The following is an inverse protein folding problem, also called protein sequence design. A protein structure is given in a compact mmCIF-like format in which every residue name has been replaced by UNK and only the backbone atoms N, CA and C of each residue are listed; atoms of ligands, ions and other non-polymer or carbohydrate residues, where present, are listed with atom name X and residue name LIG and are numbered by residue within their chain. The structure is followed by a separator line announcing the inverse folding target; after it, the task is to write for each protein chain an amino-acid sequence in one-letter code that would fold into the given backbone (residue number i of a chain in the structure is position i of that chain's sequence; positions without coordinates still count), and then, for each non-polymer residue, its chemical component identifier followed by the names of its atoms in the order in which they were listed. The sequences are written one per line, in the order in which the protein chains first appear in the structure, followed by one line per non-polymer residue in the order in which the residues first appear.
data_IF_463802377692
#
_entry.id   IF_463802377692
#
_cell.length_a   1.000
_cell.length_b   1.000
_cell.length_c   1.000
_cell.angle_alpha   90.00
_cell.angle_beta   90.00
_cell.angle_gamma   90.00
#
_symmetry.space_group_name_H-M   'P 1'
#
loop_
_entity.id
_entity.type
_entity.pdbx_description
1 polymer ?
#
# COMPACT_ATOMS: atom_id res chain seq x y z
N UNK A 1 -11.16 6.54 -15.49
CA UNK A 1 -9.90 7.12 -15.39
C UNK A 1 -8.96 6.19 -14.09
N UNK A 2 -8.16 5.53 -13.60
CA UNK A 2 -7.55 5.43 -12.16
C UNK A 2 -6.39 6.43 -12.35
N UNK A 3 -6.63 6.70 -10.55
CA UNK A 3 -5.08 7.48 -10.10
C UNK A 3 -4.56 6.62 -9.21
N UNK A 4 -3.20 6.54 -9.61
CA UNK A 4 -2.16 5.39 -8.66
C UNK A 4 -1.38 5.93 -8.19
N UNK A 5 -1.22 5.78 -6.38
CA UNK A 5 -0.57 5.81 -6.17
C UNK A 5 1.13 6.23 -6.00
N UNK A 6 2.36 6.68 -5.81
CA UNK A 6 3.54 6.36 -6.59
C UNK A 6 4.68 6.84 -5.60
N UNK A 7 5.40 6.17 -5.28
CA UNK A 7 6.33 6.49 -4.64
C UNK A 7 7.66 7.23 -5.62
N UNK A 8 8.01 8.42 -5.66
CA UNK A 8 9.34 8.82 -6.93
C UNK A 8 10.51 8.21 -5.86
N UNK A 9 11.76 7.71 -6.71
CA UNK A 9 12.95 7.69 -6.30
C UNK A 9 13.65 8.88 -5.62
N UNK A 10 14.47 8.34 -5.04
CA UNK A 10 15.64 9.52 -3.94
C UNK A 10 16.29 10.20 -5.87
N UNK A 11 16.33 9.54 -6.24
CA UNK A 11 17.65 10.09 -7.41
C UNK A 11 16.91 11.58 -8.04
N UNK A 12 16.72 12.37 -8.27
CA UNK A 12 15.60 13.86 -9.06
C UNK A 12 15.73 13.61 -10.08
N UNK A 13 16.86 12.96 -11.27
CA UNK A 13 16.62 12.76 -12.83
C UNK A 13 16.24 11.71 -12.46
N UNK A 14 16.21 10.68 -12.16
CA UNK A 14 15.50 9.58 -12.47
C UNK A 14 14.14 9.86 -11.82
N UNK A 15 13.54 10.10 -10.85
CA UNK A 15 12.25 10.83 -10.43
C UNK A 15 11.67 11.29 -11.92
N UNK A 16 12.06 12.33 -12.25
CA UNK A 16 11.75 13.23 -13.61
C UNK A 16 11.74 12.55 -15.02
N UNK A 17 12.72 12.00 -15.02
CA UNK A 17 13.03 10.58 -16.28
C UNK A 17 11.43 9.82 -16.10
N UNK A 18 11.11 9.04 -14.82
CA UNK A 18 10.08 7.90 -14.94
C UNK A 18 9.04 8.90 -14.85
N UNK A 19 8.59 10.08 -14.27
CA UNK A 19 7.22 10.47 -14.38
C UNK A 19 7.48 11.06 -16.12
N UNK A 20 8.11 11.95 -16.22
CA UNK A 20 8.07 12.12 -18.12
C UNK A 20 7.51 10.77 -18.81
N UNK A 21 8.02 9.97 -18.60
CA UNK A 21 7.65 8.51 -19.33
C UNK A 21 6.27 7.96 -19.20
N UNK A 22 6.36 8.21 -17.96
CA UNK A 22 4.66 7.52 -17.69
C UNK A 22 3.38 8.64 -17.30
N UNK A 23 3.65 9.64 -17.21
CA UNK A 23 2.62 10.44 -17.85
C UNK A 23 1.56 10.32 -18.53
N UNK A 24 2.33 10.11 -20.38
CA UNK A 24 1.43 10.24 -21.58
C UNK A 24 0.96 8.54 -21.40
N UNK A 25 1.42 7.59 -20.43
CA UNK A 25 1.11 6.10 -20.60
C UNK A 25 0.11 5.53 -19.17
N UNK A 26 0.30 6.19 -17.99
CA UNK A 26 -0.25 5.84 -16.51
C UNK A 26 -0.95 7.12 -16.03
N UNK A 27 -2.26 6.86 -16.96
CA UNK A 27 -3.19 8.11 -16.39
C UNK A 27 -2.91 9.08 -15.11
N UNK A 28 -3.48 9.03 -14.13
CA UNK A 28 -2.79 9.83 -13.22
C UNK A 28 -2.04 9.71 -12.24
N UNK A 29 -0.91 10.14 -11.66
CA UNK A 29 0.25 9.67 -10.81
C UNK A 29 -0.26 11.17 -10.11
N UNK A 30 -0.32 9.83 -8.52
CA UNK A 30 0.16 11.04 -7.25
C UNK A 30 1.15 10.52 -6.74
N UNK A 31 1.81 11.59 -6.20
CA UNK A 31 2.81 11.25 -5.14
C UNK A 31 3.11 10.98 -3.97
N UNK A 32 3.41 9.69 -3.27
CA UNK A 32 3.53 9.28 -1.70
C UNK A 32 4.12 10.50 -1.29
N UNK A 33 3.66 11.51 -1.12
CA UNK A 33 4.32 12.75 0.31
C UNK A 33 3.49 12.68 1.05
N UNK A 34 3.43 13.40 1.83
CA UNK A 34 2.79 13.87 3.30
C UNK A 34 1.23 14.81 2.05
N UNK A 35 -0.09 14.35 2.52
CA UNK A 35 -0.99 14.67 2.10
C UNK A 35 -1.52 13.50 1.03
N UNK A 36 -1.09 12.73 0.40
CA UNK A 36 -1.20 11.80 -0.20
C UNK A 36 -2.25 11.12 0.22
N UNK A 37 -3.07 10.74 0.97
CA UNK A 37 -3.77 10.24 1.49
C UNK A 37 -5.42 11.00 1.20
N UNK A 38 -4.82 12.90 1.20
CA UNK A 38 -5.94 13.41 0.90
C UNK A 38 -6.33 12.99 -0.35
N UNK A 39 -5.18 12.92 -1.15
CA UNK A 39 -5.45 13.56 -2.62
C UNK A 39 -6.42 12.05 -2.89
N UNK A 40 -5.85 10.84 -2.38
CA UNK A 40 -6.59 9.93 -2.80
C UNK A 40 -7.99 9.85 -2.70
N UNK A 41 -8.57 10.42 -1.08
CA UNK A 41 -9.39 10.68 -0.93
C UNK A 41 -10.41 11.76 -1.32
N UNK A 42 -10.16 12.71 -2.09
CA UNK A 42 -10.53 13.53 -3.06
C UNK A 42 -11.06 12.97 -4.48
N UNK A 43 -9.92 12.09 -4.75
CA UNK A 43 -10.35 10.97 -6.23
C UNK A 43 -11.47 9.89 -5.84
N UNK A 44 -11.60 9.74 -4.47
CA UNK A 44 -12.79 8.76 -4.17
C UNK A 44 -13.98 9.70 -3.88
N UNK A 45 -13.90 10.87 -3.50
CA UNK A 45 -15.60 11.61 -2.99
C UNK A 45 -15.93 11.61 -4.32
N UNK A 46 -14.85 12.42 -5.28
CA UNK A 46 -15.53 12.94 -6.93
C UNK A 46 -16.12 11.04 -7.67
N UNK A 47 -16.02 10.22 -7.03
CA UNK A 47 -16.74 8.88 -7.78
C UNK A 47 -15.69 8.49 -8.56
N UNK A 48 -14.02 8.68 -8.72
CA UNK A 48 -12.79 8.38 -9.31
C UNK A 48 -12.43 6.74 -8.67
N UNK A 49 -11.23 6.65 -9.56
CA UNK A 49 -11.04 4.98 -9.27
C UNK A 49 -9.19 5.09 -8.38
N UNK A 50 -8.76 4.72 -7.70
CA UNK A 50 -7.67 4.40 -7.32
C UNK A 50 -6.73 3.31 -7.14
N UNK A 51 -5.59 3.23 -7.52
CA UNK A 51 -4.45 2.13 -7.19
C UNK A 51 -3.85 2.35 -6.05
N UNK A 52 -3.65 1.53 -5.41
CA UNK A 52 -2.54 1.32 -4.75
C UNK A 52 -1.41 0.22 -4.28
N UNK A 53 -0.30 -0.11 -4.61
CA UNK A 53 0.84 -1.24 -3.89
C UNK A 53 0.65 -1.12 -2.27
N UNK A 54 0.58 -2.61 -2.35
CA UNK A 54 0.06 -3.45 -0.61
C UNK A 54 0.97 -4.48 0.03
N UNK A 55 2.01 -4.07 -0.79
CA UNK A 55 3.26 -5.51 -0.31
C UNK A 55 4.43 -5.38 -0.16
N UNK A 56 4.56 -3.46 0.18
CA UNK A 56 5.47 -2.71 0.56
C UNK A 56 5.80 -2.63 2.10
N UNK A 57 6.96 -2.78 2.54
CA UNK A 57 7.18 -2.21 4.42
C UNK A 57 6.37 -0.81 4.59
N UNK A 58 6.12 -0.26 5.41
CA UNK A 58 5.40 0.44 5.83
C UNK A 58 5.88 0.69 7.30
N UNK A 59 7.31 1.95 7.58
CA UNK A 59 7.58 1.98 9.14
C UNK A 59 6.51 2.42 9.94
N UNK A 60 5.28 2.53 9.89
CA UNK A 60 4.13 3.29 10.65
C UNK A 60 2.85 2.21 10.16
N UNK A 61 3.11 1.30 9.63
CA UNK A 61 2.29 0.62 9.42
C UNK A 61 1.58 -0.33 10.62
N UNK A 62 0.30 -0.80 10.45
CA UNK A 62 -0.64 -1.82 11.28
C UNK A 62 0.14 -2.75 11.31
N UNK A 63 0.45 -3.50 12.27
CA UNK A 63 1.02 -5.26 12.61
C UNK A 63 -0.35 -6.01 12.09
N UNK A 64 0.68 -6.77 10.59
CA UNK A 64 0.10 -7.71 10.45
C UNK A 64 1.09 -9.02 10.46
N UNK A 65 0.54 -10.15 9.95
CA UNK A 65 1.56 -11.30 9.23
C UNK A 65 1.77 -11.55 7.75
N UNK A 66 2.93 -11.62 7.24
CA UNK A 66 3.22 -12.05 6.04
C UNK A 66 4.00 -13.15 6.07
N UNK A 67 3.55 -14.28 5.28
CA UNK A 67 4.10 -15.82 5.55
C UNK A 67 3.88 -16.22 7.09
N UNK A 68 3.23 -15.73 7.98
CA UNK A 68 2.97 -16.38 9.26
C UNK A 68 4.01 -15.12 9.97
N UNK A 69 5.02 -14.89 9.58
CA UNK A 69 5.80 -13.68 10.39
C UNK A 69 5.63 -12.66 10.12
N UNK A 70 5.92 -11.66 11.36
CA UNK A 70 5.09 -10.53 11.64
C UNK A 70 5.45 -9.55 10.76
N UNK A 71 5.16 -8.52 10.42
CA UNK A 71 5.21 -7.67 9.98
C UNK A 71 4.55 -6.29 10.17
N UNK A 72 5.41 -4.84 9.27
CA UNK A 72 4.40 -3.81 9.26
C UNK A 72 3.30 -3.45 7.69
N UNK A 73 2.49 -3.65 7.73
CA UNK A 73 1.70 -3.00 6.06
C UNK A 73 1.03 -1.48 6.15
N UNK A 74 1.04 -1.26 4.98
CA UNK A 74 0.16 -0.17 4.72
C UNK A 74 -1.64 -0.38 4.49
N UNK A 75 -1.96 0.68 5.63
CA UNK A 75 -3.36 0.52 6.04
C UNK A 75 -4.18 1.32 5.09
N UNK A 76 -3.27 2.26 3.97
CA UNK A 76 -4.51 3.09 4.01
C UNK A 76 -5.63 2.35 2.73
N UNK A 77 -5.30 1.75 1.95
CA UNK A 77 -6.74 1.27 1.51
C UNK A 77 -7.45 0.69 2.26
N UNK A 78 -7.53 0.17 3.06
CA UNK A 78 -8.39 -0.79 4.03
C UNK A 78 -8.94 0.74 4.82
N UNK A 79 -8.12 2.20 5.05
CA UNK A 79 -8.71 3.04 5.40
C UNK A 79 -9.67 3.72 4.75
N UNK A 80 -9.70 3.82 3.26
CA UNK A 80 -10.35 4.31 2.24
C UNK A 80 -11.15 3.91 1.96
N UNK A 81 -11.30 2.80 1.86
CA UNK A 81 -12.49 1.55 1.80
C UNK A 81 -13.41 1.29 3.39
N UNK A 82 -12.90 1.80 4.11
CA UNK A 82 -14.22 1.93 5.41
C UNK A 82 -14.79 3.34 5.50
N UNK A 83 -14.15 4.51 4.47
CA UNK A 83 -14.46 5.43 5.06
C UNK A 83 -15.58 6.13 4.00
N UNK A 84 -15.01 5.38 2.92
CA UNK A 84 -16.12 5.23 1.23
C UNK A 84 -16.94 4.31 1.14
N UNK A 85 -16.66 3.14 2.12
CA UNK A 85 -17.33 1.68 1.42
C UNK A 85 -17.33 1.18 0.19
N UNK A 86 -15.71 1.58 -0.13
CA UNK A 86 -15.99 1.23 -1.55
C UNK A 86 -15.37 -0.31 -2.01
N UNK A 87 -15.86 -0.53 -3.08
CA UNK A 87 -15.02 -2.03 -3.72
C UNK A 87 -13.46 -2.40 -4.11
N UNK A 88 -13.33 -3.13 -3.52
CA UNK A 88 -12.07 -3.43 -3.57
C UNK A 88 -11.51 -4.51 -4.68
N UNK A 89 -10.42 -4.27 -5.89
CA UNK A 89 -10.37 -5.46 -6.95
C UNK A 89 -9.10 -5.10 -6.63
N UNK A 90 -8.58 -6.76 -6.23
CA UNK A 90 -6.74 -7.34 -6.74
C UNK A 90 -6.63 -7.55 -7.74
N UNK A 91 -5.52 -6.74 -8.22
CA UNK A 91 -4.53 -6.63 -9.44
C UNK A 91 -3.03 -6.70 -9.58
N UNK A 92 -3.01 -7.90 -10.30
CA UNK A 92 -1.61 -7.74 -10.15
C UNK A 92 -0.75 -7.56 -11.64
N UNK A 93 0.45 -8.17 -12.07
CA UNK A 93 0.73 -7.96 -13.47
C UNK A 93 2.27 -9.29 -13.13
N UNK A 94 1.64 -10.13 -14.45
CA UNK A 94 2.90 -11.13 -14.51
C UNK A 94 3.67 -11.35 -15.48
N UNK A 95 4.65 -11.13 -15.18
CA UNK A 95 6.21 -11.64 -15.97
C UNK A 95 6.27 -12.79 -17.09
N UNK A 96 5.39 -12.71 -18.50
CA UNK A 96 5.90 -14.07 -18.94
C UNK A 96 7.32 -13.94 -19.88
N UNK A 97 7.57 -14.96 -20.87
CA UNK A 97 8.86 -15.14 -21.11
C UNK A 97 8.83 -14.55 -22.44
N UNK A 98 9.56 -13.75 -23.42
CA UNK A 98 9.53 -12.93 -24.38
C UNK A 98 9.13 -11.60 -23.91
N UNK A 99 9.80 -11.38 -22.85
CA UNK A 99 9.19 -9.65 -22.49
C UNK A 99 7.50 -8.91 -22.29
N UNK A 100 6.65 -9.99 -22.55
CA UNK A 100 5.47 -10.15 -22.19
C UNK A 100 4.88 -9.86 -20.98
N UNK A 101 4.06 -8.64 -20.63
CA UNK A 101 3.05 -8.88 -19.06
C UNK A 101 1.71 -9.17 -19.27
N UNK A 102 1.66 -9.88 -18.42
CA UNK A 102 -0.31 -10.17 -18.48
C UNK A 102 -0.62 -9.29 -16.88
N UNK A 103 -1.97 -8.38 -17.36
CA UNK A 103 -2.35 -7.53 -15.94
C UNK A 103 -3.47 -8.77 -15.86
N UNK A 104 -3.62 -8.80 -14.55
CA UNK A 104 -4.69 -9.65 -13.88
C UNK A 104 -5.28 -8.81 -12.88
N UNK A 105 -6.65 -8.99 -13.08
CA UNK A 105 -7.83 -8.16 -12.30
C UNK A 105 -8.26 -9.82 -11.96
N UNK A 106 -8.74 -9.72 -10.71
CA UNK A 106 -9.45 -10.57 -9.79
C UNK A 106 -10.87 -9.87 -9.29
N UNK A 107 -12.10 -10.79 -8.96
CA UNK A 107 -13.48 -10.42 -8.36
C UNK A 107 -12.71 -9.74 -7.15
N UNK A 108 -14.03 -9.07 -7.23
CA UNK A 108 -14.17 -8.16 -5.94
C UNK A 108 -13.60 -9.41 -4.35
N UNK A 109 -12.97 -8.28 -3.93
CA UNK A 109 -12.98 -8.98 -2.67
C UNK A 109 -14.01 -8.80 -1.62
N UNK A 110 -14.39 -9.83 -1.09
CA UNK A 110 -15.29 -9.84 0.01
C UNK A 110 -14.49 -9.01 1.37
N UNK A 111 -14.81 -7.75 1.53
CA UNK A 111 -14.32 -7.26 2.45
C UNK A 111 -14.60 -7.42 4.46
N UNK A 112 -13.67 -8.05 5.36
CA UNK A 112 -14.31 -8.36 6.70
C UNK A 112 -14.47 -6.97 6.88
N UNK A 113 -15.92 -6.94 8.06
CA UNK A 113 -17.21 -6.27 8.63
C UNK A 113 -16.62 -5.94 10.11
N UNK A 114 -16.78 -4.97 10.89
CA UNK A 114 -16.58 -5.22 12.47
C UNK A 114 -18.12 -5.23 12.68
N UNK A 115 -18.37 -5.47 14.29
CA UNK A 115 -20.05 -5.92 14.65
C UNK A 115 -20.82 -4.36 14.08
N UNK A 116 -20.31 -3.56 13.94
CA UNK A 116 -20.97 -2.05 13.58
C UNK A 116 -21.23 -1.97 12.23
N UNK A 117 -21.17 -3.06 11.36
CA UNK A 117 -21.20 -3.05 9.75
C UNK A 117 -19.83 -2.32 8.75
N UNK A 118 -19.23 -1.63 9.44
CA UNK A 118 -18.12 -1.02 8.74
C UNK A 118 -16.83 -2.14 8.40
N UNK A 119 -16.11 -1.69 7.31
CA UNK A 119 -15.26 -2.30 7.00
C UNK A 119 -13.99 -2.30 7.91
N UNK A 120 -13.53 -3.48 8.52
CA UNK A 120 -12.55 -3.89 9.53
C UNK A 120 -11.17 -3.36 8.67
N UNK A 121 -10.16 -2.64 9.28
CA UNK A 121 -9.33 -1.96 8.96
C UNK A 121 -8.56 -2.78 9.03
N UNK A 122 -8.21 -3.55 10.29
CA UNK A 122 -7.18 -4.63 10.43
C UNK A 122 -6.98 -5.86 9.66
N UNK A 123 -8.20 -6.56 9.72
CA UNK A 123 -8.58 -8.05 9.16
C UNK A 123 -8.75 -7.49 7.68
N UNK A 124 -8.83 -6.50 7.05
CA UNK A 124 -8.96 -5.96 5.77
C UNK A 124 -7.40 -5.78 5.32
N UNK A 125 -6.51 -5.01 6.31
CA UNK A 125 -5.26 -5.46 5.70
C UNK A 125 -4.52 -6.65 5.81
N UNK A 126 -4.92 -7.41 6.65
CA UNK A 126 -4.63 -8.59 7.10
C UNK A 126 -4.43 -9.76 5.86
N UNK A 127 -6.20 -9.56 5.06
CA UNK A 127 -6.29 -9.89 3.92
C UNK A 127 -5.86 -9.87 2.60
N UNK A 128 -5.28 -8.27 2.99
CA UNK A 128 -4.29 -8.26 1.52
C UNK A 128 -3.11 -8.72 1.47
N UNK A 129 -2.65 -8.75 2.26
CA UNK A 129 -1.43 -9.71 2.55
C UNK A 129 -1.70 -11.54 2.24
N UNK A 130 -2.15 -11.42 2.37
CA UNK A 130 -2.67 -12.76 2.15
C UNK A 130 -3.23 -12.97 1.01
N UNK A 131 -3.99 -12.11 -0.11
CA UNK A 131 -3.83 -12.26 -0.98
C UNK A 131 -2.70 -11.79 -1.62
N UNK A 132 -1.58 -11.98 -1.31
CA UNK A 132 0.24 -11.47 -2.39
C UNK A 132 0.54 -12.61 -1.48
N UNK A 133 -0.12 -13.08 -0.65
CA UNK A 133 0.35 -14.59 -0.32
C UNK A 133 0.36 -15.68 -1.42
N UNK A 134 -0.78 -15.18 -1.64
CA UNK A 134 -1.17 -16.73 -2.51
C UNK A 134 -0.43 -16.48 -3.90
N UNK A 135 -0.72 -15.21 -4.62
CA UNK A 135 0.29 -14.94 -5.67
C UNK A 135 1.62 -15.40 -5.20
N UNK A 136 2.39 -14.72 -4.75
CA UNK A 136 4.03 -15.28 -4.51
C UNK A 136 4.16 -16.95 -4.06
N UNK A 137 3.22 -17.13 -3.52
CA UNK A 137 3.04 -19.10 -3.69
C UNK A 137 2.96 -19.87 -4.98
N UNK A 138 2.11 -18.89 -5.69
CA UNK A 138 2.15 -19.45 -7.19
C UNK A 138 3.18 -19.13 -7.58
N UNK A 139 4.02 -18.17 -8.05
CA UNK A 139 5.44 -18.60 -8.37
C UNK A 139 6.26 -16.79 -7.83
N UNK A 140 6.83 -17.43 -6.95
CA UNK A 140 8.01 -17.02 -6.19
C UNK A 140 8.85 -16.30 -6.92
N UNK A 141 9.21 -16.43 -7.79
CA UNK A 141 10.01 -15.62 -8.79
C UNK A 141 9.61 -14.58 -9.28
N UNK A 142 8.57 -13.99 -9.35
CA UNK A 142 7.42 -13.00 -9.93
C UNK A 142 7.51 -11.63 -8.49
N UNK A 143 7.88 -12.08 -7.63
CA UNK A 143 7.93 -11.01 -6.72
C UNK A 143 9.79 -10.25 -6.30
N UNK A 144 9.39 -9.15 -6.05
CA UNK A 144 10.47 -8.22 -5.97
C UNK A 144 11.01 -8.41 -4.26
N UNK A 145 11.61 -9.66 -4.55
CA UNK A 145 12.37 -9.74 -2.73
C UNK A 145 13.12 -8.58 -2.12
N UNK A 146 13.92 -7.87 -3.08
CA UNK A 146 14.55 -6.86 -2.33
C UNK A 146 13.91 -6.14 -1.20
N UNK A 147 12.78 -5.72 -1.11
CA UNK A 147 12.07 -5.34 -0.02
C UNK A 147 12.56 -6.01 1.46
N UNK A 148 13.24 -5.68 2.18
CA UNK A 148 12.76 -6.25 3.58
C UNK A 148 12.07 -5.89 4.55
N UNK A 149 11.07 -6.89 4.27
CA UNK A 149 9.32 -6.97 4.64
C UNK A 149 9.51 -7.16 5.66
N UNK A 150 10.40 -8.21 6.71
CA UNK A 150 10.37 -8.06 8.34
C UNK A 150 11.25 -7.79 8.77
N UNK A 151 12.17 -6.49 8.38
CA UNK A 151 13.20 -6.06 9.24
C UNK A 151 12.30 -4.95 9.84
N UNK A 152 11.38 -5.39 10.83
CA UNK A 152 10.38 -4.08 11.75
C UNK A 152 11.82 -3.30 12.17
N UNK A 153 11.83 -1.73 11.84
CA UNK A 153 13.01 -1.17 12.81
C UNK A 153 12.46 -1.11 14.10
N UNK A 154 13.60 -1.77 14.54
CA UNK A 154 13.07 -2.21 16.14
C UNK A 154 12.71 -0.91 17.06
N UNK A 155 11.62 -0.98 17.50
CA UNK A 155 11.38 0.21 18.81
C UNK A 155 11.26 1.85 18.80
N UNK A 156 10.06 2.41 19.27
CA UNK A 156 9.77 3.56 19.00
C UNK A 156 11.15 3.71 20.14
N UNK A 157 12.57 4.52 19.75
CA UNK A 157 13.60 5.42 20.86
C UNK A 157 12.73 6.09 21.62
N UNK A 158 12.40 5.51 22.64
CA UNK A 158 11.80 5.90 23.98
C UNK A 158 12.18 7.88 23.63
N UNK A 159 11.13 8.79 23.34
CA UNK A 159 12.00 10.18 24.07
C UNK A 159 12.45 9.86 25.15
N UNK A 160 13.72 10.39 25.59
CA UNK A 160 14.17 10.80 27.16
C UNK A 160 12.82 11.95 27.37
N UNK A 161 12.18 11.38 28.82
CA UNK A 161 11.80 12.09 29.28
C UNK A 161 12.21 13.33 29.83
N UNK A 162 12.03 14.85 29.14
CA UNK A 162 12.37 15.54 29.22
C UNK A 162 12.32 15.60 31.23
N UNK A 163 13.83 15.91 31.61
CA UNK A 163 13.78 16.42 33.28
C UNK A 163 13.12 17.31 33.55
N UNK A 164 12.20 17.08 34.50
CA UNK A 164 11.20 18.58 35.42
C UNK A 164 12.36 19.50 35.89
N UNK A 165 12.48 20.59 35.05
CA UNK A 165 12.98 21.59 35.96
C UNK A 165 12.40 21.92 37.10
N UNK A 166 13.22 21.60 38.33
CA UNK A 166 12.65 22.14 39.50
C UNK A 166 12.29 23.43 39.48
N UNK A 167 11.10 23.93 39.64
CA UNK A 167 10.61 25.94 40.07
C UNK A 167 11.66 25.98 41.18
N UNK A 168 12.75 27.20 40.98
CA UNK A 168 12.97 27.90 41.81
C UNK A 168 12.48 28.85 41.83
#
# INVERSE_FOLDING_TARGET
NITALFRPPNNPYLADYILSTRRSTMGSLLPSMAGASFALAGVLENGGNIGILVDQKFSNGLETTFFGRPCQSNRVLATLARHYDCDVYPARCVRLPGNRFRLEIEDKLTLPRTADGSVDVRATTQRLNDVVERWVREDPGQWMWFHKRWEISGGRRKRPQAKAVPNA
#
